data_IF_119656688591
#
_entry.id   IF_119656688591
#
_cell.length_a   1.000
_cell.length_b   1.000
_cell.length_c   1.000
_cell.angle_alpha   90.00
_cell.angle_beta   90.00
_cell.angle_gamma   90.00
#
_symmetry.space_group_name_H-M   'P 1'
#
loop_
_entity.id
_entity.type
_entity.pdbx_description
1 polymer ?
#
# COMPACT_ATOMS: atom_id res chain seq x y z
N UNK A 1 3.83 -9.09 -21.32
CA UNK A 1 3.22 -8.49 -20.50
C UNK A 1 3.52 -7.46 -19.31
N UNK A 2 3.37 -6.29 -19.63
CA UNK A 2 3.92 -4.90 -18.82
C UNK A 2 3.27 -5.41 -17.33
N UNK A 3 4.12 -5.13 -16.35
CA UNK A 3 4.15 -5.53 -14.84
C UNK A 3 4.12 -4.45 -14.43
N UNK A 4 3.97 -3.55 -13.12
CA UNK A 4 4.35 -2.17 -12.32
C UNK A 4 5.31 -2.84 -11.69
N UNK A 5 6.35 -1.30 -11.63
CA UNK A 5 7.34 -1.58 -10.57
C UNK A 5 8.44 -2.36 -11.10
N UNK A 6 8.91 -2.49 -10.06
CA UNK A 6 10.05 -3.72 -9.85
C UNK A 6 10.48 -4.23 -8.83
N UNK A 7 10.82 -5.60 -8.83
CA UNK A 7 11.06 -6.47 -7.57
C UNK A 7 12.40 -6.41 -7.52
N UNK A 8 12.99 -5.93 -5.93
CA UNK A 8 14.56 -6.22 -5.68
C UNK A 8 14.63 -7.93 -4.90
N UNK A 9 15.68 -8.18 -5.16
CA UNK A 9 16.14 -9.56 -4.31
C UNK A 9 15.80 -9.91 -3.00
N UNK A 10 15.40 -10.97 -3.10
CA UNK A 10 14.66 -11.21 -1.53
C UNK A 10 13.25 -11.11 -1.30
N UNK A 11 12.96 -9.66 -2.00
CA UNK A 11 11.35 -9.09 -1.08
C UNK A 11 10.14 -9.81 -2.00
N UNK A 12 9.43 -10.39 -0.79
CA UNK A 12 7.96 -11.02 -1.12
C UNK A 12 6.78 -10.35 -1.84
N UNK A 13 7.63 -9.02 -2.73
CA UNK A 13 6.52 -8.13 -3.47
C UNK A 13 7.21 -6.93 -4.27
N UNK A 14 6.81 -6.05 -5.26
CA UNK A 14 7.12 -5.15 -6.15
C UNK A 14 7.34 -3.83 -5.33
N UNK A 15 8.32 -3.02 -5.72
CA UNK A 15 8.61 -0.88 -5.53
C UNK A 15 7.65 -0.84 -6.58
N UNK A 16 6.46 0.12 -6.06
CA UNK A 16 5.78 0.97 -6.99
C UNK A 16 5.93 2.28 -7.14
N UNK A 17 5.86 3.40 -8.29
CA UNK A 17 5.52 4.98 -7.74
C UNK A 17 4.22 5.20 -7.57
N UNK A 18 3.95 6.51 -7.38
CA UNK A 18 2.21 6.87 -6.61
C UNK A 18 1.86 6.79 -7.87
N UNK A 19 2.26 7.14 -9.02
CA UNK A 19 1.84 7.31 -10.36
C UNK A 19 1.38 5.59 -10.82
N UNK A 20 2.16 4.72 -10.49
CA UNK A 20 1.83 3.65 -11.24
C UNK A 20 0.77 3.67 -10.16
N UNK A 21 0.62 3.45 -8.60
CA UNK A 21 0.15 2.69 -7.60
C UNK A 21 -1.60 3.52 -8.08
N UNK A 22 -1.58 4.83 -8.84
CA UNK A 22 -2.96 5.60 -9.02
C UNK A 22 -3.26 4.79 -10.34
N UNK A 23 -2.46 4.13 -11.48
CA UNK A 23 -2.88 3.42 -12.35
C UNK A 23 -3.40 2.11 -11.68
N UNK A 24 -2.97 1.34 -10.89
CA UNK A 24 -3.19 0.06 -10.98
C UNK A 24 -4.90 -0.02 -9.81
N UNK A 25 -4.82 1.00 -8.93
CA UNK A 25 -6.23 1.03 -8.10
C UNK A 25 -7.45 1.74 -8.81
N UNK A 26 -7.08 2.62 -10.36
CA UNK A 26 -7.86 2.58 -11.26
C UNK A 26 -8.72 1.25 -11.74
N UNK A 27 -7.49 -0.06 -11.88
CA UNK A 27 -7.89 -0.94 -12.33
C UNK A 27 -7.87 -2.20 -11.58
N UNK A 28 -8.77 -2.03 -9.98
CA UNK A 28 -9.92 -2.88 -9.20
C UNK A 28 -8.59 -2.77 -8.05
N UNK A 29 -7.35 -2.11 -7.84
CA UNK A 29 -6.21 -2.75 -6.81
C UNK A 29 -6.75 -2.07 -5.69
N UNK A 30 -6.30 -2.04 -4.55
CA UNK A 30 -6.92 -1.53 -2.90
C UNK A 30 -5.49 -1.33 -2.33
N UNK A 31 -5.47 0.06 -2.29
CA UNK A 31 -4.33 0.86 -1.06
C UNK A 31 -4.86 0.59 0.36
N UNK A 32 -3.89 0.22 0.49
CA UNK A 32 -3.59 0.10 2.27
C UNK A 32 -2.77 1.25 2.89
N UNK A 33 -3.05 1.75 4.10
CA UNK A 33 -2.14 2.86 4.54
C UNK A 33 -1.74 2.94 5.95
N UNK A 34 -0.79 1.77 5.99
CA UNK A 34 0.14 1.72 7.44
C UNK A 34 0.81 2.72 7.86
N UNK A 35 0.02 3.52 8.45
CA UNK A 35 0.76 5.09 8.85
C UNK A 35 -0.05 5.21 10.46
N UNK A 36 0.29 6.01 10.97
CA UNK A 36 -0.36 6.38 12.36
C UNK A 36 -1.33 7.14 11.88
N UNK A 37 -2.51 6.71 12.97
CA UNK A 37 -4.01 7.76 13.00
C UNK A 37 -3.58 9.27 12.54
N UNK A 38 -2.82 9.78 13.07
CA UNK A 38 -2.49 11.66 12.81
C UNK A 38 -2.06 11.53 11.90
N UNK A 39 -1.28 10.50 11.13
CA UNK A 39 -0.93 10.86 9.64
C UNK A 39 -1.85 10.64 8.48
N UNK A 40 -2.82 9.75 8.97
CA UNK A 40 -4.29 9.20 8.24
C UNK A 40 -4.83 10.21 8.09
N UNK A 41 -5.04 10.99 9.30
CA UNK A 41 -5.89 12.92 9.33
C UNK A 41 -5.28 13.50 8.55
N UNK A 42 -4.32 13.71 8.01
CA UNK A 42 -3.49 15.15 7.69
C UNK A 42 -3.58 14.56 6.13
N UNK A 43 -4.21 13.51 5.40
CA UNK A 43 -4.38 13.67 4.11
C UNK A 43 -3.93 12.17 3.85
N UNK A 44 -4.77 11.09 3.04
CA UNK A 44 -4.31 9.67 2.53
C UNK A 44 -5.56 9.93 1.70
N UNK A 45 -4.98 8.76 0.66
CA UNK A 45 -5.09 8.20 -0.42
C UNK A 45 -6.20 8.12 -0.92
N UNK A 46 -7.29 8.61 -1.65
CA UNK A 46 -8.98 8.53 -1.66
C UNK A 46 -9.34 6.95 -1.98
N UNK A 47 -10.19 6.34 -1.26
CA UNK A 47 -10.25 4.93 -1.31
C UNK A 47 -9.54 4.06 -0.48
N UNK A 48 -8.86 4.29 0.32
CA UNK A 48 -7.85 3.63 1.34
C UNK A 48 -8.47 3.06 2.00
N UNK A 49 -7.71 1.69 2.66
CA UNK A 49 -8.50 1.30 3.99
C UNK A 49 -7.02 1.46 4.79
N UNK A 50 -7.40 1.74 6.02
CA UNK A 50 -6.54 1.78 7.46
C UNK A 50 -6.01 0.69 8.05
N UNK A 51 -4.63 0.52 8.08
CA UNK A 51 -4.87 -0.26 8.94
C UNK A 51 -3.05 -0.21 9.38
N UNK A 52 -3.33 0.30 10.31
CA UNK A 52 -1.50 0.81 11.25
C UNK A 52 -0.55 -0.45 10.96
N UNK A 53 0.68 -0.30 10.84
CA UNK A 53 1.77 -1.25 10.51
C UNK A 53 1.70 -2.20 11.37
N UNK A 54 1.45 -1.62 13.04
CA UNK A 54 1.40 -2.80 13.96
C UNK A 54 0.33 -3.63 14.29
N UNK A 55 -0.91 -3.26 13.20
CA UNK A 55 -2.14 -3.97 13.69
C UNK A 55 -2.51 -4.99 11.73
N UNK A 56 -1.43 -5.28 11.51
CA UNK A 56 -1.20 -6.14 10.36
C UNK A 56 -1.66 -7.19 10.29
N UNK A 57 -0.33 -7.84 11.14
CA UNK A 57 -0.43 -9.09 11.79
C UNK A 57 -1.77 -9.78 12.06
N UNK A 58 -2.60 -9.01 12.63
CA UNK A 58 -3.68 -9.44 13.35
C UNK A 58 -5.46 -8.68 12.75
N UNK A 59 -4.77 -7.70 11.88
CA UNK A 59 -6.35 -7.47 11.35
C UNK A 59 -6.31 -7.63 9.74
N UNK A 60 -4.82 -8.23 9.02
CA UNK A 60 -5.23 -7.87 7.73
C UNK A 60 -6.17 -8.92 7.15
N UNK A 61 -6.12 -10.39 7.47
CA UNK A 61 -7.04 -11.35 7.17
C UNK A 61 -8.62 -10.93 6.93
N UNK A 62 -8.86 -10.38 8.05
CA UNK A 62 -10.23 -9.99 8.21
C UNK A 62 -10.68 -8.71 7.56
N UNK A 63 -9.53 -8.19 6.84
CA UNK A 63 -9.86 -6.59 6.54
C UNK A 63 -9.81 -6.80 5.29
N UNK A 64 -8.54 -7.46 4.44
CA UNK A 64 -7.88 -7.26 3.05
C UNK A 64 -8.10 -8.73 2.21
N UNK A 65 -8.82 -8.85 1.26
CA UNK A 65 -8.83 -9.69 0.51
C UNK A 65 -7.74 -9.72 -0.46
N UNK A 66 -7.70 -11.69 -0.28
CA UNK A 66 -6.87 -12.21 -0.97
C UNK A 66 -6.47 -12.80 -2.54
N UNK A 67 -7.66 -12.02 -3.24
CA UNK A 67 -7.92 -12.49 -5.03
C UNK A 67 -7.48 -10.55 -5.12
N UNK A 68 -7.21 -9.79 -4.89
CA UNK A 68 -6.82 -8.89 -5.20
C UNK A 68 -5.39 -8.01 -5.34
N UNK A 69 -5.08 -7.12 -6.03
CA UNK A 69 -3.79 -6.23 -6.03
C UNK A 69 -3.87 -5.25 -4.84
N UNK A 70 -2.64 -5.86 -3.96
CA UNK A 70 -2.65 -4.82 -2.59
C UNK A 70 -1.48 -3.60 -2.35
N UNK A 71 -1.73 -2.83 -2.25
CA UNK A 71 -1.14 -1.52 -2.72
C UNK A 71 -0.90 -0.79 -1.37
N UNK A 72 0.32 -1.29 -0.33
CA UNK A 72 0.65 -0.99 0.76
C UNK A 72 1.56 0.82 0.77
N UNK A 73 1.09 1.33 1.79
CA UNK A 73 1.69 2.87 1.45
C UNK A 73 1.85 3.56 2.95
N UNK A 74 2.75 4.21 3.02
CA UNK A 74 3.40 5.08 4.39
C UNK A 74 4.17 6.04 3.89
N UNK A 75 4.89 6.86 4.60
CA UNK A 75 5.43 7.90 4.38
C UNK A 75 6.90 8.13 3.55
N UNK A 76 7.18 7.21 3.77
CA UNK A 76 8.47 6.78 2.38
C UNK A 76 9.12 5.02 2.18
N UNK A 77 8.12 4.43 2.37
CA UNK A 77 8.42 2.97 1.69
C UNK A 77 8.90 2.07 2.69
N UNK A 78 9.24 2.69 3.92
CA UNK A 78 9.82 1.71 4.92
C UNK A 78 8.56 0.69 5.65
N UNK A 79 8.02 1.14 6.13
CA UNK A 79 6.73 0.54 7.09
C UNK A 79 5.62 -0.01 6.06
N UNK A 80 5.62 0.52 4.91
CA UNK A 80 4.76 -0.48 4.11
C UNK A 80 5.37 -1.76 3.83
N UNK A 81 7.37 -1.54 2.85
CA UNK A 81 7.49 -2.26 3.07
C UNK A 81 7.34 -3.71 4.23
N UNK A 82 7.65 -3.32 5.15
CA UNK A 82 7.35 -4.23 6.57
C UNK A 82 6.03 -5.17 6.57
N UNK A 83 4.86 -4.02 5.85
CA UNK A 83 3.58 -4.87 6.07
C UNK A 83 3.43 -5.39 4.69
N UNK A 84 3.73 -5.34 3.48
CA UNK A 84 4.13 -6.00 2.73
C UNK A 84 4.67 -7.61 3.35
N UNK A 85 5.79 -7.53 3.78
CA UNK A 85 6.65 -8.90 4.39
C UNK A 85 5.65 -9.41 5.35
N UNK A 86 4.71 -8.80 5.95
CA UNK A 86 3.80 -9.72 7.07
C UNK A 86 2.34 -9.98 6.17
N UNK A 87 2.10 -9.49 5.06
CA UNK A 87 0.94 -10.25 4.75
C UNK A 87 1.54 -11.16 3.70
N UNK A 88 2.73 -11.54 3.22
CA UNK A 88 3.44 -12.40 2.30
C UNK A 88 3.58 -13.31 3.61
N UNK A 89 4.05 -13.25 4.64
CA UNK A 89 4.23 -13.95 6.17
C UNK A 89 2.46 -14.91 6.50
N UNK A 90 1.36 -14.15 5.90
CA UNK A 90 0.06 -14.17 6.26
C UNK A 90 -0.39 -15.25 5.00
N UNK A 91 0.43 -15.56 4.36
CA UNK A 91 -0.33 -16.23 2.90
C UNK A 91 -0.99 -15.34 1.90
N UNK A 92 -0.41 -14.18 2.22
CA UNK A 92 -1.36 -13.04 0.72
C UNK A 92 0.00 -13.63 -0.34
N UNK A 93 -0.47 -13.58 -1.96
CA UNK A 93 0.12 -14.17 -2.80
C UNK A 93 1.11 -12.72 -3.25
N UNK A 94 2.55 -13.15 -3.12
CA UNK A 94 3.84 -11.94 -3.09
C UNK A 94 3.71 -11.68 -4.74
N UNK A 95 2.40 -12.08 -5.90
CA UNK A 95 2.62 -11.48 -7.00
C UNK A 95 1.37 -10.12 -6.44
N UNK A 96 0.79 -10.30 -5.62
CA UNK A 96 -0.32 -9.30 -5.25
C UNK A 96 0.18 -7.80 -4.22
N UNK A 97 1.81 -8.31 -3.94
CA UNK A 97 1.65 -7.19 -3.17
C UNK A 97 2.96 -6.56 -3.69
N UNK A 98 2.41 -4.80 -2.91
CA UNK A 98 3.06 -3.78 -3.83
C UNK A 98 3.30 -2.35 -2.80
N UNK A 99 4.37 -2.40 -2.55
CA UNK A 99 5.06 -1.26 -1.82
C UNK A 99 5.09 0.35 -2.91
N UNK A 100 4.30 1.02 -1.79
CA UNK A 100 4.46 2.21 -2.76
C UNK A 100 5.47 3.38 -1.88
N UNK A 101 6.82 3.13 -2.88
CA UNK A 101 7.48 3.39 -1.95
C UNK A 101 7.83 5.01 -1.73
N UNK A 102 7.65 5.72 -2.78
CA UNK A 102 7.62 7.27 -2.82
C UNK A 102 6.84 7.63 -1.61
N UNK A 103 5.47 6.81 -1.01
CA UNK A 103 5.01 7.72 -0.37
C UNK A 103 4.03 8.67 -0.24
N UNK A 104 2.82 8.83 1.16
CA UNK A 104 1.96 9.53 0.84
C UNK A 104 2.54 10.89 0.51
N UNK A 105 3.38 11.96 0.92
CA UNK A 105 3.91 13.25 0.89
C UNK A 105 4.04 13.29 -0.71
N UNK A 106 4.64 12.57 -1.59
CA UNK A 106 4.40 11.97 -2.80
C UNK A 106 3.54 12.42 -3.61
N UNK A 107 2.26 11.48 -3.25
CA UNK A 107 0.86 11.22 -3.57
C UNK A 107 0.53 12.27 -3.70
N UNK A 108 0.59 13.06 -2.08
CA UNK A 108 -0.40 14.68 -2.57
C UNK A 108 0.63 15.57 -3.08
N UNK A 109 2.23 15.72 -3.68
CA UNK A 109 2.43 16.62 -4.19
C UNK A 109 2.02 16.40 -5.66
N UNK A 110 1.59 14.93 -6.07
CA UNK A 110 1.29 14.84 -7.27
C UNK A 110 -0.53 15.25 -7.96
N UNK A 111 -0.80 15.53 -6.75
CA UNK A 111 -2.61 15.86 -7.05
C UNK A 111 -2.67 15.03 -7.56
N UNK A 112 -2.60 13.17 -6.99
CA UNK A 112 -3.75 12.39 -6.75
C UNK A 112 -4.52 12.62 -5.79
N UNK A 113 -5.49 11.82 -6.10
CA UNK A 113 -7.01 11.83 -5.24
C UNK A 113 -6.59 12.03 -3.65
N UNK A 114 -6.71 12.50 -3.11
CA UNK A 114 -6.31 13.05 -1.68
C UNK A 114 -7.73 13.04 -1.06
N UNK A 115 -7.95 12.22 0.15
CA UNK A 115 -8.60 12.96 1.20
C UNK A 115 -8.24 12.98 2.71
N UNK A 116 -9.35 14.23 3.57
CA UNK A 116 -8.58 14.22 4.38
C UNK A 116 -9.34 14.35 5.97
N UNK A 117 -9.28 14.33 7.03
CA UNK A 117 -9.66 13.88 8.06
C UNK A 117 -10.23 12.33 8.44
N UNK A 118 -11.01 11.94 9.12
CA UNK A 118 -11.08 10.45 9.16
C UNK A 118 -11.78 9.69 8.34
#
# INVERSE_FOLDING_TARGET
MATHGRQESGEPYRRISVQEAAELQQQGALVVDVRNPDEWESGHVSGAIFIPVDDVLTEAEQKLPKDRNLLFICAAGVRSGLACEMASALGYDSERLYNIEEGTPVWIQRDLPTDYGT
#
